data_IF_461394025792
#
_entry.id   IF_461394025792
#
_cell.length_a   1.000
_cell.length_b   1.000
_cell.length_c   1.000
_cell.angle_alpha   90.00
_cell.angle_beta   90.00
_cell.angle_gamma   90.00
#
_symmetry.space_group_name_H-M   'P 1'
#
loop_
_entity.id
_entity.type
_entity.pdbx_description
1 polymer ?
#
# COMPACT_ATOMS: atom_id res chain seq x y z
N UNK A 1 -20.17 -9.10 -0.56
CA UNK A 1 -19.55 -8.13 -0.76
C UNK A 1 -19.10 -7.38 0.79
N UNK A 2 -20.87 -6.58 1.13
CA UNK A 2 -20.56 -5.99 2.50
C UNK A 2 -20.14 -7.07 3.58
N UNK A 3 -20.66 -8.10 3.61
CA UNK A 3 -20.97 -9.07 4.71
C UNK A 3 -19.37 -9.48 5.12
N UNK A 4 -18.29 -10.02 3.86
CA UNK A 4 -17.43 -10.21 3.99
C UNK A 4 -16.27 -9.39 4.86
N UNK A 5 -16.51 -7.87 4.09
CA UNK A 5 -15.10 -6.91 4.64
C UNK A 5 -15.83 -7.06 6.41
N UNK A 6 -16.96 -7.15 6.97
CA UNK A 6 -17.20 -7.36 8.58
C UNK A 6 -16.03 -8.58 9.06
N UNK A 7 -16.75 -9.84 8.35
CA UNK A 7 -16.17 -10.81 9.26
C UNK A 7 -14.87 -10.56 8.72
N UNK A 8 -14.19 -10.29 8.01
CA UNK A 8 -12.67 -9.87 7.77
C UNK A 8 -12.20 -8.95 9.10
N UNK A 9 -12.59 -7.93 9.68
CA UNK A 9 -12.51 -7.68 10.71
C UNK A 9 -12.54 -8.41 12.10
N UNK A 10 -13.47 -8.96 12.29
CA UNK A 10 -13.54 -9.49 13.08
C UNK A 10 -12.04 -10.51 13.26
N UNK A 11 -11.73 -11.00 12.98
CA UNK A 11 -10.26 -11.76 12.10
C UNK A 11 -9.77 -10.88 12.66
N UNK A 12 -9.49 -9.80 12.11
CA UNK A 12 -8.29 -8.79 12.30
C UNK A 12 -7.56 -8.40 13.35
N UNK A 13 -9.37 -7.76 14.41
CA UNK A 13 -9.00 -7.33 15.56
C UNK A 13 -7.61 -7.86 16.67
N UNK A 14 -7.72 -9.45 16.64
CA UNK A 14 -6.67 -9.94 17.92
C UNK A 14 -5.98 -9.81 16.56
N UNK A 15 -5.15 -9.73 15.99
CA UNK A 15 -3.96 -9.62 15.33
C UNK A 15 -3.63 -9.00 14.69
N UNK A 16 -4.18 -7.18 14.77
CA UNK A 16 -4.00 -6.06 14.10
C UNK A 16 -2.60 -5.75 14.89
N UNK A 17 -2.43 -6.05 15.90
CA UNK A 17 -1.16 -5.01 16.67
C UNK A 17 -0.09 -6.05 15.92
N UNK A 18 0.11 -7.41 15.92
CA UNK A 18 0.88 -7.93 15.93
C UNK A 18 1.30 -7.84 14.04
N UNK A 19 0.29 -7.44 12.97
CA UNK A 19 0.78 -7.27 12.03
C UNK A 19 1.40 -5.60 11.80
N UNK A 20 0.76 -4.56 12.98
CA UNK A 20 2.04 -3.45 12.75
C UNK A 20 2.98 -3.71 12.84
N UNK A 21 3.67 -4.44 14.51
CA UNK A 21 4.97 -4.45 14.82
C UNK A 21 5.28 -5.25 13.74
N UNK A 22 5.13 -6.34 12.70
CA UNK A 22 5.72 -7.21 11.82
C UNK A 22 5.84 -5.61 10.89
N UNK A 23 5.32 -4.95 10.36
CA UNK A 23 5.28 -4.19 9.00
C UNK A 23 6.86 -3.14 9.43
N UNK A 24 6.41 -2.97 10.79
CA UNK A 24 7.74 -1.69 11.30
C UNK A 24 8.81 -2.51 11.41
N UNK A 25 9.04 -4.00 11.51
CA UNK A 25 10.23 -4.92 11.84
C UNK A 25 10.33 -4.91 10.07
N UNK A 26 9.78 -4.88 9.44
CA UNK A 26 9.83 -5.46 7.95
C UNK A 26 10.86 -4.11 7.19
N UNK A 27 10.32 -3.10 7.75
CA UNK A 27 10.66 -1.65 7.14
C UNK A 27 11.81 -0.39 8.25
N UNK A 28 12.32 -2.07 9.35
CA UNK A 28 13.23 -0.85 10.16
C UNK A 28 14.35 -0.31 9.17
N UNK A 29 15.33 -1.19 8.32
CA UNK A 29 16.59 -0.41 7.98
C UNK A 29 16.08 0.23 6.60
N UNK A 30 14.89 1.11 6.68
CA UNK A 30 14.46 1.38 5.41
C UNK A 30 14.30 2.91 6.03
N UNK A 31 14.67 4.24 5.82
CA UNK A 31 15.29 5.40 6.29
C UNK A 31 14.14 6.31 5.61
N UNK A 32 13.83 5.68 4.56
CA UNK A 32 12.64 6.76 3.55
C UNK A 32 11.03 6.09 3.10
N UNK A 33 11.15 4.82 4.43
CA UNK A 33 9.97 4.16 3.82
C UNK A 33 9.05 4.25 5.13
N UNK A 34 7.86 4.48 4.89
CA UNK A 34 6.81 4.32 5.69
C UNK A 34 6.32 2.77 5.89
N UNK A 35 6.03 2.13 7.07
CA UNK A 35 5.38 0.95 7.48
C UNK A 35 4.30 1.06 7.19
N UNK A 36 3.28 2.35 6.95
CA UNK A 36 2.10 2.62 6.90
C UNK A 36 1.23 2.14 5.52
N UNK A 37 2.33 2.07 4.78
CA UNK A 37 1.99 1.99 3.24
C UNK A 37 2.01 0.60 2.92
N UNK A 38 2.95 0.13 3.58
CA UNK A 38 2.94 -1.45 3.13
C UNK A 38 1.52 -1.69 4.19
N UNK A 39 1.39 -1.59 5.40
CA UNK A 39 -0.25 -1.95 5.85
C UNK A 39 -0.81 -2.03 5.36
N UNK A 40 -1.45 -0.66 4.45
CA UNK A 40 -2.17 -0.30 4.29
C UNK A 40 -3.18 -0.74 2.80
N UNK A 41 -1.48 -1.57 2.05
CA UNK A 41 -1.70 -2.07 0.67
C UNK A 41 -2.23 -3.35 1.11
N UNK A 42 -1.36 -4.16 2.14
CA UNK A 42 -1.69 -5.17 2.67
C UNK A 42 -3.08 -5.57 2.79
N UNK A 43 -3.31 -4.39 4.10
CA UNK A 43 -4.79 -4.54 4.13
C UNK A 43 -5.90 -4.29 2.74
N UNK A 44 -5.68 -3.84 2.09
CA UNK A 44 -6.26 -3.23 1.32
C UNK A 44 -6.34 -4.76 -0.01
N UNK A 45 -5.36 -5.57 -0.52
CA UNK A 45 -5.15 -6.95 -0.74
C UNK A 45 -6.03 -8.29 0.20
N UNK A 46 -5.93 -7.94 1.48
CA UNK A 46 -6.16 -8.91 2.24
C UNK A 46 -7.72 -8.77 2.37
N UNK A 47 -8.89 -7.78 2.54
CA UNK A 47 -9.90 -7.61 2.01
C UNK A 47 -10.68 -8.20 0.86
N UNK A 48 -9.93 -7.83 -0.18
CA UNK A 48 -10.10 -8.35 -1.58
C UNK A 48 -10.11 -10.05 -1.55
N UNK A 49 -9.18 -10.59 -1.08
CA UNK A 49 -8.37 -12.05 -1.33
C UNK A 49 -9.40 -12.56 0.08
N UNK A 50 -10.10 -12.00 0.85
CA UNK A 50 -10.63 -12.48 1.98
C UNK A 50 -11.38 -14.16 1.91
N UNK A 51 -11.96 -13.93 0.73
CA UNK A 51 -12.93 -15.14 0.58
C UNK A 51 -12.02 -16.37 -0.27
N UNK A 52 -11.14 -15.48 -0.37
CA UNK A 52 -9.73 -17.21 -0.65
C UNK A 52 -9.38 -18.11 0.26
N UNK A 53 -9.23 -17.39 1.42
CA UNK A 53 -9.25 -18.13 2.78
C UNK A 53 -9.99 -19.27 3.03
N UNK A 54 -10.06 -20.25 2.67
CA UNK A 54 -11.22 -21.57 3.34
C UNK A 54 -11.01 -21.73 4.46
N UNK A 55 -9.71 -21.49 5.03
CA UNK A 55 -9.47 -22.25 6.69
C UNK A 55 -8.98 -20.62 7.41
N UNK A 56 -10.27 -20.55 8.13
CA UNK A 56 -10.29 -19.13 8.64
C UNK A 56 -9.09 -19.19 10.61
N UNK A 57 -9.03 -20.13 10.49
CA UNK A 57 -8.24 -20.31 11.95
C UNK A 57 -6.86 -20.13 11.32
N UNK A 58 -6.23 -20.05 10.27
CA UNK A 58 -4.83 -19.43 9.57
C UNK A 58 -4.94 -18.40 9.24
N UNK A 59 -6.32 -17.59 9.60
CA UNK A 59 -5.70 -15.94 9.18
C UNK A 59 -4.65 -15.29 9.13
N UNK A 60 -3.97 -15.40 10.39
CA UNK A 60 -3.01 -14.70 11.02
C UNK A 60 -1.85 -15.60 10.06
N UNK A 61 -1.11 -16.64 10.06
CA UNK A 61 -0.32 -17.00 9.00
C UNK A 61 -0.18 -16.71 7.66
N UNK A 62 -1.81 -16.26 7.01
CA UNK A 62 -2.52 -15.84 5.74
C UNK A 62 -2.09 -14.43 5.66
N UNK A 63 -2.06 -13.48 6.73
CA UNK A 63 -2.23 -12.18 6.27
C UNK A 63 -0.72 -11.43 6.98
N UNK A 64 0.34 -12.27 7.38
CA UNK A 64 1.21 -12.39 7.46
C UNK A 64 2.22 -12.77 6.20
N UNK A 65 1.74 -13.37 5.39
CA UNK A 65 2.51 -14.19 4.31
C UNK A 65 2.25 -13.01 2.89
N UNK A 66 0.60 -12.00 3.49
CA UNK A 66 0.33 -10.73 2.18
C UNK A 66 1.28 -10.05 2.42
N UNK A 67 1.21 -9.53 4.06
CA UNK A 67 2.41 -8.74 4.45
C UNK A 67 3.73 -8.77 3.98
N UNK A 68 4.32 -9.47 3.96
CA UNK A 68 5.63 -9.90 3.58
C UNK A 68 5.88 -9.86 1.75
N UNK A 69 5.20 -10.40 1.53
CA UNK A 69 4.79 -9.98 -0.12
C UNK A 69 4.73 -8.72 -0.78
N UNK A 70 4.00 -7.80 0.16
CA UNK A 70 4.20 -6.29 -0.15
C UNK A 70 4.99 -5.52 0.26
N UNK A 71 5.31 -5.75 1.48
CA UNK A 71 6.94 -5.61 1.65
C UNK A 71 8.51 -5.60 0.77
N UNK A 72 8.62 -6.97 0.14
CA UNK A 72 9.19 -7.30 -0.42
C UNK A 72 8.80 -6.46 -2.02
N UNK A 73 7.28 -6.58 -2.69
CA UNK A 73 6.94 -6.00 -3.27
C UNK A 73 7.54 -4.33 -3.29
N UNK A 74 7.65 -3.88 -2.20
CA UNK A 74 7.90 -2.03 -2.15
C UNK A 74 9.67 -1.91 -2.09
N UNK A 75 10.29 -3.33 -1.52
CA UNK A 75 11.91 -3.26 -1.52
C UNK A 75 11.98 -3.25 -3.11
N UNK A 76 11.49 -3.98 -4.15
CA UNK A 76 11.57 -3.63 -5.42
C UNK A 76 11.30 -2.68 -6.10
N UNK A 77 10.25 -2.26 -6.17
CA UNK A 77 9.52 -1.14 -6.39
C UNK A 77 10.54 0.07 -6.72
N UNK A 78 11.40 0.10 -5.06
CA UNK A 78 11.68 1.43 -4.74
C UNK A 78 13.23 1.21 -5.35
N UNK A 79 13.93 0.20 -5.40
CA UNK A 79 15.01 -0.31 -6.10
C UNK A 79 15.04 0.48 -7.64
N UNK A 80 14.25 0.04 -8.02
CA UNK A 80 13.74 0.00 -9.21
C UNK A 80 13.20 1.14 -9.60
N UNK A 81 13.22 2.00 -9.25
CA UNK A 81 12.79 3.30 -9.40
C UNK A 81 14.13 4.77 -9.19
N UNK A 82 15.35 4.34 -8.40
CA UNK A 82 16.36 4.30 -8.49
C UNK A 82 17.36 4.39 -9.84
N UNK A 83 16.83 3.26 -10.89
CA UNK A 83 17.74 3.14 -11.52
C UNK A 83 16.78 3.00 -12.90
N UNK A 84 15.78 3.92 -12.86
CA UNK A 84 15.09 4.03 -13.75
C UNK A 84 15.41 5.58 -14.15
N UNK A 85 16.15 6.07 -14.80
CA UNK A 85 16.68 7.39 -15.46
C UNK A 85 14.67 7.69 -15.91
N UNK A 86 14.58 9.32 -15.44
CA UNK A 86 13.17 10.44 -15.49
C UNK A 86 13.68 10.08 -17.32
N UNK A 87 14.66 10.04 -17.71
CA UNK A 87 14.70 10.20 -19.48
C UNK A 87 13.77 9.61 -20.23
N UNK A 88 13.15 8.15 -19.55
CA UNK A 88 12.48 7.14 -20.38
C UNK A 88 11.08 6.90 -19.71
N UNK A 89 10.48 8.09 -19.00
CA UNK A 89 9.06 8.11 -19.07
C UNK A 89 8.27 9.15 -20.32
N UNK A 90 7.54 8.50 -20.77
CA UNK A 90 6.79 9.01 -21.74
C UNK A 90 5.77 10.36 -20.99
N UNK A 91 5.43 10.19 -19.84
CA UNK A 91 4.44 11.33 -19.23
C UNK A 91 5.22 12.92 -19.08
N UNK A 92 6.16 13.34 -19.97
CA UNK A 92 6.19 14.56 -20.00
C UNK A 92 5.42 15.45 -21.39
N UNK A 93 4.27 15.28 -21.33
CA UNK A 93 3.15 15.96 -21.90
C UNK A 93 2.47 16.51 -20.71
N UNK A 94 2.47 17.82 -20.80
CA UNK A 94 1.39 18.93 -20.27
C UNK A 94 1.36 18.77 -19.11
N UNK A 95 1.92 19.59 -18.33
CA UNK A 95 0.85 20.17 -17.11
C UNK A 95 1.70 21.55 -17.38
N UNK A 96 2.22 22.82 -17.94
CA UNK A 96 2.50 24.45 -17.85
C UNK A 96 1.02 24.85 -17.20
N UNK A 97 0.79 24.74 -16.16
CA UNK A 97 0.39 25.82 -15.04
C UNK A 97 0.82 27.34 -15.25
N UNK A 98 0.66 27.92 -16.45
CA UNK A 98 1.14 29.17 -16.84
C UNK A 98 -0.21 30.17 -15.41
N UNK A 99 0.47 30.95 -14.79
CA UNK A 99 -0.20 31.48 -13.71
C UNK A 99 -0.89 32.86 -14.16
N UNK A 100 -1.28 33.39 -15.58
CA UNK A 100 -1.69 35.01 -16.15
C UNK A 100 -3.34 34.52 -16.60
N UNK A 101 -3.90 34.11 -15.67
CA UNK A 101 -5.28 34.11 -15.98
C UNK A 101 -6.56 34.33 -15.16
N UNK A 102 -5.65 35.12 -13.76
CA UNK A 102 -6.77 35.73 -12.91
C UNK A 102 -6.71 37.24 -12.45
N UNK A 103 -6.78 37.99 -14.13
CA UNK A 103 -7.34 39.64 -13.58
C UNK A 103 -8.05 40.24 -14.14
N UNK A 104 -8.46 39.24 -15.38
CA UNK A 104 -9.42 40.21 -15.86
C UNK A 104 -11.10 39.38 -15.65
N UNK A 105 -11.77 39.73 -14.38
CA UNK A 105 -12.96 39.75 -14.10
C UNK A 105 -13.51 40.94 -12.72
N UNK A 106 -13.21 41.73 -13.42
CA UNK A 106 -13.80 43.36 -12.93
C UNK A 106 -13.73 44.17 -13.98
N UNK A 107 -14.45 44.55 -15.08
CA UNK A 107 -14.62 46.04 -15.55
C UNK A 107 -15.74 45.25 -17.09
#
# INVERSE_FOLDING_TARGET
MITDSNEFFEYLKPVYSDCIRFCKYLTKDLNKFNYEDVFQQSMLIACEKFNTLIDKSKFKSWMFTIILRESKNFYRKNFWRKFISIEDSPETLNLEYTQDTIEDIDK
#
